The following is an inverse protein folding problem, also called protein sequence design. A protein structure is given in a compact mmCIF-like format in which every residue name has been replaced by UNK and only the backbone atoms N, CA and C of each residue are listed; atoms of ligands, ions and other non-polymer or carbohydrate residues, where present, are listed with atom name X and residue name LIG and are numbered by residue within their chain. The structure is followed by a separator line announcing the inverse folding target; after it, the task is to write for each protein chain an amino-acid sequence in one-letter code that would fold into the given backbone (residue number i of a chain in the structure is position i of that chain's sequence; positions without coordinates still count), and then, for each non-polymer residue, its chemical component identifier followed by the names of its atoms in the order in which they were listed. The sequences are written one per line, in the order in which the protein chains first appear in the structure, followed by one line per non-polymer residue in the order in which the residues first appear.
data_IF_052151483861
#
_entry.id   IF_052151483861
#
_cell.length_a   1.000
_cell.length_b   1.000
_cell.length_c   1.000
_cell.angle_alpha   90.00
_cell.angle_beta   90.00
_cell.angle_gamma   90.00
#
_symmetry.space_group_name_H-M   'P 1'
#
loop_
_entity.id
_entity.type
_entity.pdbx_description
1 polymer ?
#
# COMPACT_ATOMS: atom_id res chain seq x y z
N UNK A 1 4.21 0.50 17.99
CA UNK A 1 4.05 1.98 17.55
C UNK A 1 4.95 2.82 17.37
N UNK A 2 5.72 4.34 16.91
CA UNK A 2 6.70 4.52 16.46
C UNK A 2 6.01 6.49 17.13
N UNK A 3 6.05 7.03 18.13
CA UNK A 3 5.87 7.93 19.09
C UNK A 3 6.66 9.00 18.24
N UNK A 4 7.52 8.95 17.42
CA UNK A 4 7.98 10.17 16.96
C UNK A 4 9.09 9.79 15.63
N UNK A 5 8.51 10.16 14.57
CA UNK A 5 9.01 9.78 13.51
C UNK A 5 9.40 11.32 12.41
N UNK A 6 11.19 11.03 12.02
CA UNK A 6 11.30 11.98 11.01
C UNK A 6 11.59 11.72 9.72
N UNK A 7 11.06 12.38 8.75
CA UNK A 7 10.99 12.14 7.90
C UNK A 7 11.63 13.40 6.24
N UNK A 8 12.87 12.92 6.01
CA UNK A 8 13.31 14.03 5.08
C UNK A 8 13.08 13.67 3.46
N UNK A 9 12.92 14.49 2.59
CA UNK A 9 12.17 14.39 1.44
C UNK A 9 13.01 15.26 0.81
N UNK A 10 14.00 14.70 -0.26
CA UNK A 10 14.84 15.74 -0.94
C UNK A 10 14.50 15.35 -2.64
N UNK A 11 14.29 16.87 -3.51
CA UNK A 11 13.96 16.72 -4.59
C UNK A 11 15.62 16.61 -5.27
N UNK A 12 16.25 15.16 -6.27
CA UNK A 12 16.31 14.97 -6.51
C UNK A 12 16.48 15.75 -8.54
N UNK A 13 15.52 15.89 -8.89
CA UNK A 13 15.20 15.87 -10.58
C UNK A 13 13.77 15.80 -11.12
N UNK A 14 13.49 15.79 -11.72
CA UNK A 14 12.10 15.60 -13.16
C UNK A 14 12.63 14.47 -13.77
N UNK A 15 11.88 13.78 -13.64
CA UNK A 15 11.23 12.49 -14.92
C UNK A 15 9.86 13.10 -15.78
N UNK A 16 10.25 12.33 -17.15
CA UNK A 16 9.02 13.03 -17.94
C UNK A 16 8.72 11.40 -18.17
N UNK A 17 7.10 11.72 -18.65
CA UNK A 17 6.75 10.58 -18.97
C UNK A 17 6.44 9.25 -18.15
N UNK A 18 7.08 8.59 -17.89
CA UNK A 18 8.39 7.47 -16.97
C UNK A 18 8.04 7.85 -15.42
N UNK A 19 7.33 6.68 -14.84
CA UNK A 19 8.15 7.02 -13.36
C UNK A 19 9.58 7.14 -13.22
N UNK A 20 10.00 7.88 -11.85
CA UNK A 20 11.23 6.99 -11.77
C UNK A 20 11.97 5.33 -11.18
N UNK A 21 12.97 4.93 -11.72
CA UNK A 21 13.31 4.34 -11.79
C UNK A 21 14.67 4.16 -10.86
N UNK A 22 14.99 3.38 -9.78
CA UNK A 22 16.45 3.63 -9.38
C UNK A 22 17.50 3.29 -10.07
N UNK A 23 17.20 1.80 -10.69
CA UNK A 23 17.94 1.68 -11.52
C UNK A 23 18.15 2.26 -12.80
N UNK A 24 17.36 2.98 -13.38
CA UNK A 24 17.72 3.70 -14.49
C UNK A 24 18.05 5.22 -14.20
N UNK A 25 18.52 5.68 -13.15
CA UNK A 25 19.11 7.51 -13.03
C UNK A 25 18.98 8.22 -14.02
N UNK A 26 19.68 7.52 -15.39
CA UNK A 26 19.64 8.47 -16.72
C UNK A 26 18.16 9.07 -17.29
N UNK A 27 17.24 8.74 -16.78
CA UNK A 27 16.02 9.22 -17.09
C UNK A 27 15.44 10.72 -16.03
N UNK A 28 16.11 11.06 -15.14
CA UNK A 28 16.10 11.79 -14.45
C UNK A 28 17.03 13.38 -14.89
N UNK A 29 16.03 13.93 -15.35
CA UNK A 29 16.66 15.73 -15.58
C UNK A 29 16.85 16.43 -14.12
N UNK A 30 18.14 16.91 -14.22
CA UNK A 30 18.27 17.46 -13.51
C UNK A 30 18.17 19.03 -13.16
N UNK A 31 17.79 19.40 -11.27
CA UNK A 31 17.04 20.25 -11.17
C UNK A 31 17.88 21.90 -11.52
N UNK A 32 19.11 21.85 -11.83
CA UNK A 32 19.42 22.65 -12.19
C UNK A 32 20.77 22.67 -13.11
N UNK A 33 21.35 23.85 -13.97
CA UNK A 33 21.68 23.77 -15.11
C UNK A 33 23.21 23.28 -14.77
N UNK A 34 24.08 23.50 -13.23
CA UNK A 34 24.92 22.94 -12.98
C UNK A 34 24.24 22.12 -11.86
N UNK A 35 24.72 21.00 -11.30
CA UNK A 35 25.43 20.14 -10.43
C UNK A 35 25.42 21.02 -8.50
N UNK A 36 23.85 21.13 -8.42
CA UNK A 36 24.19 21.76 -7.28
C UNK A 36 25.11 20.91 -6.05
N UNK A 37 25.97 21.35 -4.80
CA UNK A 37 26.40 20.96 -4.16
C UNK A 37 25.19 20.51 -2.57
N UNK A 38 24.05 21.01 -2.59
CA UNK A 38 22.80 21.00 -2.09
C UNK A 38 21.63 20.97 -2.85
N UNK A 39 20.90 20.49 -1.90
CA UNK A 39 18.75 19.68 -2.22
C UNK A 39 18.57 20.59 -2.08
N UNK A 40 17.04 21.31 -2.62
CA UNK A 40 16.28 21.34 -1.66
C UNK A 40 15.20 20.55 -1.17
N UNK A 41 14.95 20.88 0.42
CA UNK A 41 14.89 18.68 0.92
C UNK A 41 13.24 19.77 2.29
N UNK A 42 12.16 18.88 2.14
CA UNK A 42 11.32 19.22 3.33
C UNK A 42 11.46 18.35 4.69
N UNK A 43 11.71 18.63 5.58
CA UNK A 43 11.60 17.84 6.82
C UNK A 43 10.01 17.69 7.44
N UNK A 44 9.98 16.71 7.09
CA UNK A 44 8.31 16.44 8.28
C UNK A 44 8.71 15.67 9.46
N UNK A 45 7.99 16.08 10.56
CA UNK A 45 7.83 15.45 11.83
C UNK A 45 6.69 15.08 12.16
N UNK A 46 6.69 13.42 12.61
CA UNK A 46 4.84 12.94 12.68
C UNK A 46 4.70 11.74 13.73
N UNK A 47 4.06 10.65 13.62
CA UNK A 47 4.00 9.26 14.28
C UNK A 47 3.59 8.48 13.45
N UNK A 48 4.03 6.95 13.38
CA UNK A 48 4.07 6.36 13.08
C UNK A 48 3.58 4.74 13.54
N UNK A 49 2.66 3.66 12.46
CA UNK A 49 2.29 2.29 13.07
C UNK A 49 3.13 1.87 12.07
N UNK A 50 3.62 0.36 12.79
CA UNK A 50 3.99 -0.43 11.83
C UNK A 50 3.73 -1.70 12.20
N UNK A 51 3.32 -2.42 10.94
CA UNK A 51 2.45 -3.93 10.73
C UNK A 51 3.50 -4.71 10.40
N UNK A 52 3.86 -5.88 10.63
CA UNK A 52 4.69 -7.06 10.52
C UNK A 52 3.82 -8.31 10.59
N UNK A 53 3.79 -8.93 9.07
CA UNK A 53 2.88 -10.08 9.13
C UNK A 53 3.80 -10.90 8.90
N UNK A 54 2.53 -12.70 8.94
CA UNK A 54 3.94 -13.68 9.08
C UNK A 54 3.66 -14.21 7.62
N UNK A 55 5.23 -14.02 7.72
CA UNK A 55 6.19 -14.55 6.26
C UNK A 55 5.38 -15.73 5.83
N UNK A 56 5.69 -16.76 6.98
CA UNK A 56 5.23 -18.05 6.54
C UNK A 56 3.74 -18.17 6.22
N UNK A 57 3.08 -17.27 6.82
CA UNK A 57 1.71 -17.38 6.24
C UNK A 57 1.41 -16.90 4.65
N UNK A 58 2.00 -15.74 4.76
CA UNK A 58 1.99 -14.64 3.19
C UNK A 58 2.63 -16.41 2.47
N UNK A 59 3.81 -16.80 2.50
CA UNK A 59 4.62 -17.36 1.23
C UNK A 59 3.29 -19.07 1.46
N UNK A 60 2.64 -19.58 2.02
CA UNK A 60 1.98 -20.21 1.81
C UNK A 60 0.43 -19.80 0.88
N UNK A 61 0.43 -18.88 1.62
CA UNK A 61 -0.90 -18.08 0.48
C UNK A 61 -0.57 -17.90 -0.49
N UNK A 62 0.70 -17.34 -0.94
CA UNK A 62 1.04 -16.92 -2.61
C UNK A 62 1.41 -18.23 -3.39
N UNK A 63 1.18 -19.56 -2.55
CA UNK A 63 1.71 -20.87 -3.86
C UNK A 63 0.21 -21.08 -4.49
N UNK A 64 -0.69 -20.67 -4.03
CA UNK A 64 -1.72 -20.86 -4.52
C UNK A 64 -2.04 -20.66 -5.46
N UNK A 65 -2.30 -22.01 -6.17
CA UNK A 65 -2.93 -21.92 -8.35
C UNK A 65 -3.91 -20.14 -8.30
N UNK A 66 -5.14 -20.11 -7.53
CA UNK A 66 -5.86 -18.92 -7.88
C UNK A 66 -5.52 -17.24 -7.76
N UNK A 67 -4.31 -17.52 -6.79
CA UNK A 67 -3.71 -16.47 -6.00
C UNK A 67 -2.89 -15.95 -7.44
N UNK A 68 -1.54 -16.84 -8.06
CA UNK A 68 -0.60 -17.05 -8.84
C UNK A 68 -1.62 -16.23 -10.27
N UNK A 69 -2.63 -16.62 -10.66
CA UNK A 69 -3.35 -16.73 -11.89
C UNK A 69 -3.70 -15.27 -11.94
N UNK A 70 -4.92 -14.56 -10.54
CA UNK A 70 -4.56 -13.27 -10.25
C UNK A 70 -3.70 -11.73 -10.33
N UNK A 71 -2.74 -12.74 -9.79
CA UNK A 71 -1.28 -11.39 -9.91
C UNK A 71 -0.89 -11.73 -11.26
N UNK A 72 -0.71 -12.48 -12.28
CA UNK A 72 -0.18 -13.09 -13.51
C UNK A 72 -1.17 -12.12 -14.31
N UNK A 73 -2.36 -11.71 -14.18
CA UNK A 73 -3.76 -10.72 -14.91
C UNK A 73 -3.09 -9.28 -14.36
N UNK A 74 -2.58 -8.94 -13.22
CA UNK A 74 -2.24 -7.86 -12.50
C UNK A 74 -1.37 -7.31 -13.26
N UNK A 75 -0.37 -8.20 -13.45
CA UNK A 75 1.23 -8.03 -13.75
C UNK A 75 1.16 -7.81 -15.09
N UNK A 76 0.10 -8.09 -16.27
CA UNK A 76 0.07 -7.73 -17.42
C UNK A 76 0.36 -6.86 -18.06
N UNK A 77 -0.25 -5.47 -17.29
CA UNK A 77 0.17 -3.95 -17.31
C UNK A 77 1.74 -3.82 -17.18
N UNK A 78 2.31 -4.27 -16.15
CA UNK A 78 3.30 -4.36 -15.72
C UNK A 78 4.40 -4.51 -16.65
N UNK A 79 4.08 -6.05 -17.03
CA UNK A 79 4.81 -6.74 -18.18
C UNK A 79 5.16 -5.77 -19.70
N UNK A 80 4.03 -5.19 -20.13
CA UNK A 80 4.70 -4.04 -21.16
C UNK A 80 4.93 -2.99 -20.85
N UNK A 81 5.25 -2.62 -19.63
CA UNK A 81 6.09 -1.55 -19.21
C UNK A 81 7.70 -2.25 -19.09
N UNK A 82 8.95 -2.09 -19.47
CA UNK A 82 9.81 -2.57 -19.51
C UNK A 82 10.80 -2.79 -17.84
N UNK A 83 9.86 -3.53 -17.01
CA UNK A 83 10.22 -3.60 -15.40
C UNK A 83 10.89 -4.70 -15.16
N UNK A 84 11.72 -4.27 -14.22
CA UNK A 84 12.71 -5.65 -13.79
C UNK A 84 12.28 -6.25 -13.20
N UNK A 85 11.97 -7.96 -14.03
CA UNK A 85 11.72 -8.97 -13.18
C UNK A 85 11.75 -9.52 -11.81
N UNK A 86 12.64 -9.07 -11.44
CA UNK A 86 13.70 -9.07 -9.77
C UNK A 86 13.35 -8.23 -9.07
N UNK A 87 12.40 -6.98 -8.98
CA UNK A 87 11.90 -5.94 -8.71
C UNK A 87 11.07 -7.06 -7.34
N UNK A 88 11.00 -6.50 -5.99
CA UNK A 88 10.08 -6.56 -4.92
C UNK A 88 9.16 -6.70 -5.38
N UNK A 89 8.75 -5.71 -6.12
CA UNK A 89 7.24 -5.31 -6.48
C UNK A 89 6.50 -6.73 -7.20
N UNK A 90 7.19 -7.11 -7.63
CA UNK A 90 7.18 -8.53 -8.75
C UNK A 90 6.63 -9.61 -7.66
N UNK A 91 5.76 -9.22 -5.93
CA UNK A 91 5.61 -10.90 -5.73
C UNK A 91 3.67 -10.23 -5.38
N UNK A 92 2.78 -11.17 -5.17
CA UNK A 92 1.21 -11.22 -5.14
C UNK A 92 1.43 -10.85 -3.49
N UNK A 93 2.22 -11.11 -2.13
CA UNK A 93 2.71 -10.43 -1.33
C UNK A 93 2.83 -8.91 -1.57
N UNK A 94 3.52 -8.04 -2.19
CA UNK A 94 3.57 -7.04 -2.19
C UNK A 94 2.14 -6.06 -2.57
N UNK A 95 1.49 -6.76 -3.83
CA UNK A 95 -0.43 -6.26 -3.64
C UNK A 95 -0.88 -6.39 -2.56
N UNK A 96 -0.79 -7.37 -2.18
CA UNK A 96 -1.38 -7.78 -0.43
C UNK A 96 -1.44 -6.38 -0.07
N UNK A 97 0.40 -6.44 0.35
CA UNK A 97 0.76 -5.31 1.93
C UNK A 97 0.30 -3.71 1.00
N UNK A 98 0.46 -3.39 0.10
CA UNK A 98 0.31 -2.44 -0.73
C UNK A 98 -1.60 -2.01 -0.22
N UNK A 99 -2.25 -2.61 -0.88
CA UNK A 99 -3.65 -2.72 -0.75
C UNK A 99 -3.97 -2.80 0.16
N UNK A 100 -3.58 -3.25 1.44
CA UNK A 100 -4.02 -3.18 2.58
C UNK A 100 -3.53 -2.17 3.38
N UNK A 101 -1.91 -1.93 3.43
CA UNK A 101 -1.91 -0.34 3.84
C UNK A 101 -3.33 1.22 3.19
N UNK A 102 -3.30 0.92 1.84
CA UNK A 102 -4.72 2.25 1.96
C UNK A 102 -5.75 1.50 2.68
N UNK A 103 -6.39 0.30 2.45
CA UNK A 103 -7.35 -0.27 3.36
C UNK A 103 -7.41 0.71 5.05
N UNK A 104 -6.33 -0.02 5.39
CA UNK A 104 -5.74 0.87 6.85
C UNK A 104 -5.78 1.94 7.17
N UNK A 105 -5.04 3.29 6.02
CA UNK A 105 -4.94 4.44 5.77
C UNK A 105 -6.04 4.98 5.79
N UNK A 106 -7.27 4.48 5.21
CA UNK A 106 -8.98 4.97 4.95
C UNK A 106 -9.45 4.74 6.42
N UNK A 107 -9.45 3.50 6.78
CA UNK A 107 -9.62 3.03 8.36
C UNK A 107 -9.30 4.13 9.81
N UNK A 108 -7.97 4.04 9.43
CA UNK A 108 -7.30 5.06 10.23
C UNK A 108 -7.80 6.50 10.11
N UNK A 109 -8.12 6.67 8.97
CA UNK A 109 -8.52 8.74 8.62
C UNK A 109 -10.26 8.45 9.28
N UNK A 110 -10.38 7.91 8.86
CA UNK A 110 -12.01 7.88 9.70
C UNK A 110 -11.98 7.97 11.19
N UNK A 111 -11.31 6.85 11.61
CA UNK A 111 -11.14 6.97 12.96
C UNK A 111 -10.60 8.17 13.90
N UNK A 112 -9.70 8.06 13.47
CA UNK A 112 -8.54 9.47 13.72
C UNK A 112 -9.19 10.76 13.68
N UNK A 113 -9.81 10.84 12.94
CA UNK A 113 -10.19 11.94 12.68
C UNK A 113 -9.58 12.87 10.91
N UNK A 114 -8.36 12.17 10.76
CA UNK A 114 -7.26 12.91 10.03
C UNK A 114 -7.80 12.62 8.39
N UNK A 115 -7.43 13.68 7.75
CA UNK A 115 -7.62 13.65 5.96
C UNK A 115 -6.51 12.12 5.71
N UNK A 116 -7.04 11.47 5.12
CA UNK A 116 -6.62 10.60 4.43
C UNK A 116 -4.60 11.02 3.67
N UNK A 117 -4.88 12.52 2.82
CA UNK A 117 -3.74 12.81 2.55
C UNK A 117 -2.35 13.02 3.50
N UNK A 118 -2.87 13.27 4.79
CA UNK A 118 -2.03 13.34 6.19
C UNK A 118 -1.31 11.89 5.97
N UNK A 119 -1.56 10.60 5.60
CA UNK A 119 -1.04 9.79 6.01
C UNK A 119 0.08 9.65 4.54
N UNK A 120 1.25 8.53 4.77
CA UNK A 120 2.16 8.29 3.96
C UNK A 120 2.60 6.41 4.37
N UNK A 121 2.90 6.30 3.17
CA UNK A 121 3.28 4.35 3.58
C UNK A 121 4.36 4.20 3.02
N UNK A 122 5.21 2.80 3.96
CA UNK A 122 6.17 2.47 3.10
C UNK A 122 6.52 1.01 3.40
N UNK A 123 6.61 0.10 2.35
CA UNK A 123 6.53 -1.30 2.13
C UNK A 123 7.71 -1.60 2.08
N UNK A 124 7.48 -3.06 3.53
CA UNK A 124 8.82 -3.28 3.33
C UNK A 124 8.71 -4.96 2.74
N UNK A 125 8.74 -5.55 1.18
CA UNK A 125 8.79 -6.77 0.79
C UNK A 125 9.58 -7.55 0.32
N UNK A 126 9.97 -8.81 0.63
CA UNK A 126 11.41 -9.44 0.32
C UNK A 126 11.24 -10.66 1.12
N UNK A 127 12.36 -11.62 0.60
CA UNK A 127 12.05 -13.39 0.95
C UNK A 127 11.89 -13.52 2.50
N UNK A 128 12.62 -12.65 3.58
CA UNK A 128 11.87 -12.34 4.77
C UNK A 128 11.39 -11.26 5.63
N UNK A 129 11.19 -10.53 4.84
CA UNK A 129 10.34 -9.04 5.19
C UNK A 129 8.88 -9.00 4.50
N UNK A 130 7.73 -8.69 5.31
CA UNK A 130 6.28 -8.64 5.30
C UNK A 130 5.65 -7.10 6.16
N UNK A 131 6.14 -6.18 5.80
CA UNK A 131 5.67 -5.08 6.88
C UNK A 131 5.18 -3.90 5.81
N UNK A 132 4.54 -3.14 6.39
CA UNK A 132 4.06 -2.02 6.78
C UNK A 132 4.45 -0.74 7.43
N UNK A 133 5.03 0.38 7.36
CA UNK A 133 5.00 1.41 7.84
C UNK A 133 3.92 2.67 7.70
N UNK A 134 3.36 2.69 8.16
CA UNK A 134 2.27 3.80 7.78
C UNK A 134 2.40 5.55 9.14
N UNK A 135 3.01 6.15 8.44
CA UNK A 135 3.20 7.38 9.19
C UNK A 135 2.32 8.97 8.64
N UNK A 136 2.36 9.79 9.43
CA UNK A 136 2.21 11.07 9.21
C UNK A 136 3.26 11.91 8.33
N UNK A 137 2.46 12.32 7.45
CA UNK A 137 3.46 13.22 6.97
C UNK A 137 3.63 14.83 6.29
N UNK A 138 2.26 15.24 7.13
CA UNK A 138 2.24 16.48 6.76
C UNK A 138 2.85 17.56 8.07
N UNK A 139 3.07 18.69 7.34
CA UNK A 139 3.76 19.75 8.10
C UNK A 139 2.16 20.44 8.94
N UNK A 140 1.55 20.14 8.52
CA UNK A 140 0.14 20.87 9.59
C UNK A 140 0.30 20.70 10.56
N UNK A 141 -0.63 21.52 11.50
CA UNK A 141 -1.17 21.46 12.96
C UNK A 141 -1.89 19.57 13.19
N UNK A 142 -2.40 19.39 12.26
CA UNK A 142 -2.82 17.72 11.97
C UNK A 142 -2.11 17.02 12.38
N UNK A 143 -1.21 16.43 11.60
CA UNK A 143 0.22 15.54 11.91
C UNK A 143 0.79 15.70 13.82
N UNK A 144 0.62 16.56 14.34
CA UNK A 144 0.89 17.04 15.89
C UNK A 144 -0.08 16.52 17.25
N UNK A 145 -1.38 16.24 16.75
CA UNK A 145 -2.43 16.16 17.59
C UNK A 145 -2.56 15.00 18.10
N UNK A 146 -1.86 13.99 17.79
CA UNK A 146 -1.74 12.64 18.70
C UNK A 146 -2.57 11.71 18.21
N UNK A 147 -3.35 11.72 17.67
CA UNK A 147 -4.62 11.09 16.95
C UNK A 147 -3.98 9.00 16.42
N UNK A 148 -2.76 9.52 16.11
CA UNK A 148 -2.18 8.22 16.03
C UNK A 148 -1.89 7.38 16.90
N UNK A 149 -1.46 8.43 18.29
CA UNK A 149 -0.81 7.92 19.39
C UNK A 149 -2.21 7.47 20.12
N UNK A 150 -3.20 8.20 19.80
CA UNK A 150 -4.69 7.87 20.81
C UNK A 150 -5.28 6.50 20.36
N UNK A 151 -5.25 6.10 18.77
CA UNK A 151 -5.20 5.09 18.37
C UNK A 151 -4.71 3.74 18.81
N UNK A 152 -3.22 3.98 18.38
CA UNK A 152 -2.23 3.31 18.73
C UNK A 152 -2.21 2.85 20.36
N UNK A 153 -2.56 3.57 21.24
CA UNK A 153 -2.72 3.42 22.85
C UNK A 153 -2.62 2.32 23.22
N UNK A 154 -1.18 1.53 23.69
CA UNK A 154 -1.67 0.19 24.34
C UNK A 154 -2.47 -0.05 25.40
N UNK A 155 -3.50 -1.34 25.29
CA UNK A 155 -4.26 -1.69 25.88
C UNK A 155 -6.04 -1.22 25.35
N UNK A 156 -6.08 -0.52 24.65
CA UNK A 156 -7.05 0.22 23.85
C UNK A 156 -7.51 -0.57 22.38
N UNK A 157 -8.46 -1.32 21.82
CA UNK A 157 -8.74 -2.29 20.78
C UNK A 157 -9.00 -1.59 20.07
N UNK A 158 -8.86 0.21 19.64
CA UNK A 158 -9.08 0.69 18.74
C UNK A 158 -8.28 0.67 17.81
N UNK A 159 -7.50 0.04 17.25
CA UNK A 159 -6.08 -0.68 16.57
C UNK A 159 -7.11 -1.97 16.04
N UNK A 160 -7.54 -2.48 17.14
CA UNK A 160 -7.92 -3.68 16.48
C UNK A 160 -8.95 -3.59 15.43
N UNK A 161 -10.25 -2.18 15.77
CA UNK A 161 -11.25 -2.00 15.23
C UNK A 161 -10.61 -1.43 13.70
N UNK A 162 -9.64 -0.56 13.61
CA UNK A 162 -9.21 -0.31 12.37
C UNK A 162 -8.51 -1.67 11.58
N UNK A 163 -8.33 -2.81 11.90
CA UNK A 163 -7.73 -3.65 11.16
C UNK A 163 -8.86 -4.10 10.49
N UNK A 164 -9.82 -4.62 11.93
CA UNK A 164 -10.76 -5.20 11.50
C UNK A 164 -11.72 -4.35 10.02
N UNK A 165 -12.00 -2.90 11.02
CA UNK A 165 -12.84 -2.77 9.44
C UNK A 165 -11.92 -2.33 8.11
N UNK A 166 -10.44 -2.43 8.37
CA UNK A 166 -10.18 -2.32 6.65
C UNK A 166 -10.29 -3.51 5.84
N UNK A 167 -10.15 -4.64 7.10
CA UNK A 167 -11.04 -6.11 6.11
C UNK A 167 -12.15 -5.57 5.44
N UNK A 168 -12.78 -5.82 5.94
CA UNK A 168 -14.38 -5.84 6.02
C UNK A 168 -14.48 -4.57 4.99
N UNK A 169 -14.32 -3.47 5.23
CA UNK A 169 -14.28 -2.74 3.92
C UNK A 169 -13.42 -2.88 2.60
N UNK A 170 -12.54 -3.93 2.28
CA UNK A 170 -12.21 -4.38 1.43
C UNK A 170 -12.66 -5.11 0.63
N UNK A 171 -13.63 -5.60 1.35
CA UNK A 171 -14.72 -6.99 1.24
C UNK A 171 -16.24 -5.99 0.00
N UNK A 172 -16.31 -5.24 -0.06
CA UNK A 172 -17.37 -4.06 -0.70
C UNK A 172 -17.11 -3.11 -1.24
N UNK A 173 -17.33 -2.62 -2.35
CA UNK A 173 -17.23 -1.09 -3.16
C UNK A 173 -18.58 -0.28 -3.72
N UNK A 174 -19.09 0.75 -3.76
CA UNK A 174 -20.43 1.47 -3.54
C UNK A 174 -20.13 1.11 -5.33
N UNK A 175 -19.13 0.63 -5.70
CA UNK A 175 -19.20 0.72 -7.47
C UNK A 175 -19.15 -0.83 -7.86
N UNK A 176 -19.49 -1.56 -7.02
CA UNK A 176 -19.90 -3.02 -7.52
C UNK A 176 -21.34 -3.31 -8.06
N UNK A 177 -21.19 -4.66 -9.10
CA UNK A 177 -20.08 -5.56 -9.30
C UNK A 177 -19.19 -5.08 -10.33
N UNK A 178 -18.99 -3.44 -10.71
CA UNK A 178 -17.94 -3.31 -11.96
C UNK A 178 -16.63 -3.69 -11.02
N UNK A 179 -16.66 -2.86 -10.29
CA UNK A 179 -15.13 -3.00 -9.54
C UNK A 179 -14.81 -4.23 -9.37
N UNK A 180 -15.26 -5.13 -8.31
CA UNK A 180 -14.81 -6.48 -8.21
C UNK A 180 -14.80 -7.23 -9.44
N UNK A 181 -15.87 -6.57 -10.56
CA UNK A 181 -15.23 -7.88 -11.51
C UNK A 181 -14.43 -7.02 -12.77
N UNK A 182 -13.40 -6.62 -12.37
CA UNK A 182 -12.51 -5.40 -13.16
C UNK A 182 -11.14 -6.71 -13.47
N UNK A 183 -10.92 -6.51 -14.69
CA UNK A 183 -9.93 -7.38 -15.49
C UNK A 183 -8.71 -6.62 -15.43
N UNK A 184 -7.69 -6.30 -15.07
CA UNK A 184 -6.56 -5.87 -14.71
C UNK A 184 -6.24 -5.90 -16.22
N UNK A 185 -6.12 -7.01 -16.98
CA UNK A 185 -4.95 -7.26 -18.26
C UNK A 185 -6.08 -6.62 -19.04
N UNK A 186 -7.50 -6.26 -19.63
CA UNK A 186 -8.40 -5.34 -20.36
C UNK A 186 -8.80 -4.39 -20.65
N UNK A 187 -8.76 -3.44 -19.23
CA UNK A 187 -8.67 -2.30 -19.22
C UNK A 187 -6.96 -1.73 -18.87
N UNK A 188 -7.02 -0.47 -19.86
CA UNK A 188 -5.42 -0.27 -19.62
C UNK A 188 -4.67 0.55 -17.81
N UNK A 189 -5.33 -0.72 -16.77
CA UNK A 189 -5.36 -0.23 -15.21
C UNK A 189 -4.18 -0.81 -14.96
N UNK A 190 -3.72 0.16 -14.56
CA UNK A 190 -3.03 0.00 -13.42
C UNK A 190 -2.92 -0.99 -12.04
N UNK A 191 -4.46 -1.21 -11.37
CA UNK A 191 -4.76 -1.59 -10.26
C UNK A 191 -6.28 -2.75 -10.74
N UNK A 192 -6.00 -4.13 -10.21
CA UNK A 192 -7.33 -4.85 -10.27
C UNK A 192 -9.13 -4.56 -9.73
N UNK A 193 -9.31 -5.47 -8.75
CA UNK A 193 -10.70 -4.70 -8.30
C UNK A 193 -10.19 -3.32 -7.06
N UNK A 194 -9.77 -2.22 -7.56
CA UNK A 194 -9.55 -1.41 -7.11
C UNK A 194 -10.17 0.20 -7.33
N UNK A 195 -10.95 0.83 -7.25
CA UNK A 195 -11.10 2.20 -7.74
C UNK A 195 -11.02 3.04 -6.40
N UNK A 196 -11.31 4.87 -7.30
CA UNK A 196 -11.23 6.34 -6.11
C UNK A 196 -12.50 5.59 -5.19
N UNK A 197 -14.00 5.14 -4.98
CA UNK A 197 -14.29 4.90 -4.07
C UNK A 197 -14.14 3.95 -3.21
N UNK A 198 -13.31 2.65 -3.11
CA UNK A 198 -12.34 1.87 -2.19
C UNK A 198 -11.57 1.82 -2.14
N UNK A 199 -10.08 1.99 -2.65
CA UNK A 199 -8.99 1.86 -2.59
C UNK A 199 -7.95 2.61 -2.92
N UNK A 200 -7.98 3.86 -4.22
CA UNK A 200 -7.55 4.71 -4.42
C UNK A 200 -6.58 5.54 -3.22
N UNK A 201 -5.80 6.14 -3.36
CA UNK A 201 -5.54 7.37 -2.43
C UNK A 201 -4.96 8.74 -2.80
N UNK A 202 -4.52 9.76 -2.66
CA UNK A 202 -4.10 10.95 -2.79
C UNK A 202 -2.77 10.17 -3.15
N UNK A 203 -2.25 10.67 -4.47
CA UNK A 203 -0.68 10.23 -4.83
C UNK A 203 0.43 10.56 -3.98
N UNK A 204 0.13 11.81 -3.26
CA UNK A 204 1.25 11.65 -2.47
C UNK A 204 1.32 10.71 -1.08
N UNK A 205 0.23 10.29 -0.84
CA UNK A 205 0.46 9.19 0.13
C UNK A 205 0.79 7.51 -0.35
N UNK A 206 0.79 7.50 -1.39
CA UNK A 206 0.99 6.07 -1.62
C UNK A 206 2.64 6.27 -2.67
N UNK A 207 3.31 5.05 -1.81
CA UNK A 207 4.55 4.69 -2.57
C UNK A 207 5.11 4.31 -4.47
N UNK A 208 3.77 3.86 -4.38
CA UNK A 208 3.60 3.44 -6.08
C UNK A 208 2.64 3.84 -6.76
N UNK A 209 2.19 5.27 -6.85
CA UNK A 209 1.06 6.13 -7.58
C UNK A 209 -0.01 5.26 -7.87
N UNK A 210 -0.77 4.48 -6.87
CA UNK A 210 -1.94 3.73 -6.73
C UNK A 210 -2.00 2.68 -7.75
N UNK A 211 -0.95 2.07 -8.31
CA UNK A 211 -0.33 1.40 -9.14
C UNK A 211 -0.21 -0.35 -8.34
N UNK A 212 -0.41 -1.43 -9.04
CA UNK A 212 -0.53 -2.57 -8.16
C UNK A 212 -1.21 -2.98 -7.52
N UNK A 213 -2.73 -2.27 -7.02
CA UNK A 213 -3.90 -2.74 -6.53
C UNK A 213 -4.98 -3.46 -6.71
N UNK A 214 -5.17 -4.48 -5.33
CA UNK A 214 -6.20 -5.15 -5.73
C UNK A 214 -6.95 -5.80 -4.22
N UNK A 215 -8.13 -4.99 -4.30
CA UNK A 215 -8.71 -5.59 -3.01
C UNK A 215 -9.22 -6.87 -2.49
N UNK A 216 -9.32 -7.92 -3.57
CA UNK A 216 -9.79 -9.33 -3.92
C UNK A 216 -7.96 -10.28 -3.00
N UNK A 217 -6.75 -9.79 -2.84
CA UNK A 217 -5.63 -9.94 -2.65
C UNK A 217 -5.60 -9.58 -0.84
N UNK A 218 -7.13 -9.29 -0.60
CA UNK A 218 -6.78 -8.49 1.55
C UNK A 218 -8.26 -9.77 1.40
N UNK A 219 -9.07 -10.15 1.13
CA UNK A 219 -10.14 -10.25 1.34
C UNK A 219 -11.58 -11.14 0.17
N UNK A 220 -12.09 -11.36 0.79
CA UNK A 220 -13.54 -12.18 -0.49
C UNK A 220 -13.82 -10.72 -0.68
N UNK A 221 -14.26 -11.01 -2.18
CA UNK A 221 -15.34 -9.57 -2.73
C UNK A 221 -16.18 -10.46 -3.54
N UNK A 222 -17.07 -9.54 -4.07
CA UNK A 222 -18.33 -10.50 -5.06
C UNK A 222 -17.43 -10.46 -6.72
N UNK A 223 -16.44 -10.98 -6.59
CA UNK A 223 -15.46 -10.92 -8.07
C UNK A 223 -14.94 -12.23 -7.54
N UNK A 224 -14.54 -12.75 -6.81
CA UNK A 224 -13.88 -14.06 -5.83
C UNK A 224 -12.98 -14.13 -4.19
N UNK A 225 -12.88 -15.10 -3.92
CA UNK A 225 -12.53 -15.37 -2.72
C UNK A 225 -11.07 -15.86 -2.30
N UNK A 226 -9.81 -15.10 -3.04
CA UNK A 226 -8.78 -15.28 -3.34
C UNK A 226 -7.96 -14.79 -2.04
N UNK A 227 -8.56 -13.88 -1.24
CA UNK A 227 -7.82 -12.96 -0.52
C UNK A 227 -6.59 -13.65 1.13
N UNK A 228 -6.17 -12.89 1.40
CA UNK A 228 -4.85 -13.78 2.37
C UNK A 228 -6.06 -13.82 3.61
N UNK A 229 -6.51 -12.93 4.14
CA UNK A 229 -7.51 -12.91 5.65
C UNK A 229 -8.30 -14.41 5.53
N UNK A 230 -9.16 -14.06 4.51
CA UNK A 230 -10.22 -15.83 4.18
C UNK A 230 -9.11 -16.86 4.13
N UNK A 231 -7.97 -16.78 3.45
CA UNK A 231 -7.01 -17.83 3.46
C UNK A 231 -6.45 -18.16 5.46
N UNK A 232 -5.80 -17.02 5.80
CA UNK A 232 -5.74 -17.15 7.41
C UNK A 232 -6.61 -17.51 8.31
N UNK A 233 -7.71 -17.19 8.40
CA UNK A 233 -8.90 -17.72 8.82
C UNK A 233 -8.73 -19.23 9.01
N UNK A 234 -8.85 -20.34 7.71
CA UNK A 234 -8.76 -21.35 7.66
C UNK A 234 -7.44 -22.52 7.96
N UNK A 235 -6.28 -21.45 7.76
CA UNK A 235 -4.98 -21.79 8.36
C UNK A 235 -4.65 -21.59 9.81
N UNK A 236 -5.30 -20.61 10.27
CA UNK A 236 -5.21 -20.62 11.94
C UNK A 236 -5.89 -21.65 12.48
N UNK A 237 -6.83 -22.17 12.24
CA UNK A 237 -7.64 -23.70 12.87
C UNK A 237 -6.90 -25.05 12.35
N UNK A 238 -6.15 -24.77 11.28
CA UNK A 238 -5.48 -26.43 10.90
C UNK A 238 -4.27 -26.54 12.27
N UNK A 239 -4.02 -25.42 12.47
CA UNK A 239 -2.65 -25.46 13.36
C UNK A 239 -2.80 -25.36 15.00
N UNK A 240 -4.07 -25.36 15.54
CA UNK A 240 -4.77 -25.14 16.91
C UNK A 240 -4.90 -26.61 16.75
#
# INVERSE_FOLDING_TARGET
MVKKTRVVSAITGFTRMDAYDPKEHSKVSSLAKSNPRWLPALENRGEGIFFSFNNRALNEWKKRNDVKERFDRIMTVQRKIKTDPEDYKHDPKYVFLHTFSHTVMRSLAKLAGYSTASFTERIYCGDGMAGIFIYTSSSSSDGSLGGLVDVGRKGDERIGDVLVNAVLESGSCSCDPHCSMQQPEKVQGFAGAACHACALLPETCCENMNTLLDREMIDRTLGGSIGFFDFARKWSVKKA
#
